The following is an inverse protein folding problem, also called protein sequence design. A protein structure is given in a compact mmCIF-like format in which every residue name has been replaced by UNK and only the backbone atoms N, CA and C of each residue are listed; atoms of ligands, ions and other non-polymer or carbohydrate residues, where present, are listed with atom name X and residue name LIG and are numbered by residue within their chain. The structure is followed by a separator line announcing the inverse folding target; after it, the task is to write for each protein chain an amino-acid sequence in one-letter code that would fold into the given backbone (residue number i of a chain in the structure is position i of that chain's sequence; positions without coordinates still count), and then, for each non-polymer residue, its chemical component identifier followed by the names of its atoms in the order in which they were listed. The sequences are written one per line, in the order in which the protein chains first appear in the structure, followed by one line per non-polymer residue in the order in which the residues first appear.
data_IF_928605631952
#
_entry.id   IF_928605631952
#
_cell.length_a   1.000
_cell.length_b   1.000
_cell.length_c   1.000
_cell.angle_alpha   90.00
_cell.angle_beta   90.00
_cell.angle_gamma   90.00
#
_symmetry.space_group_name_H-M   'P 1'
#
loop_
_entity.id
_entity.type
_entity.pdbx_description
1 polymer ?
#
# COMPACT_ATOMS: atom_id res chain seq x y z
N UNK A 1 -30.47 42.68 -49.66
CA UNK A 1 -28.77 41.66 -49.21
C UNK A 1 -28.56 41.95 -47.86
N UNK A 2 -29.21 42.07 -47.03
CA UNK A 2 -28.65 42.86 -45.78
C UNK A 2 -28.84 41.61 -44.61
N UNK A 3 -30.57 41.01 -45.12
CA UNK A 3 -30.95 40.66 -44.17
C UNK A 3 -30.24 38.50 -44.45
N UNK A 4 -29.74 38.60 -45.78
CA UNK A 4 -28.44 37.44 -45.84
C UNK A 4 -27.44 37.46 -45.24
N UNK A 5 -27.26 38.93 -45.11
CA UNK A 5 -25.45 38.95 -44.29
C UNK A 5 -25.94 38.73 -42.96
N UNK A 6 -26.72 38.88 -42.02
CA UNK A 6 -27.41 38.66 -40.70
C UNK A 6 -27.55 37.48 -40.33
N UNK A 7 -28.49 37.23 -40.91
CA UNK A 7 -28.63 35.22 -40.57
C UNK A 7 -27.22 34.76 -40.64
N UNK A 8 -25.92 34.80 -41.45
CA UNK A 8 -25.01 34.34 -41.90
C UNK A 8 -23.77 34.50 -40.37
N UNK A 9 -24.21 35.55 -39.77
CA UNK A 9 -23.05 36.52 -38.49
C UNK A 9 -24.14 35.31 -37.49
N UNK A 10 -25.58 35.39 -37.38
CA UNK A 10 -26.28 34.33 -36.66
C UNK A 10 -25.72 33.20 -36.30
N UNK A 11 -25.52 32.54 -37.43
CA UNK A 11 -25.12 31.04 -37.64
C UNK A 11 -23.61 30.53 -37.07
N UNK A 12 -22.36 31.89 -37.27
CA UNK A 12 -21.58 31.75 -36.96
C UNK A 12 -21.35 31.62 -35.49
N UNK A 13 -21.83 33.08 -34.67
CA UNK A 13 -22.09 32.97 -33.52
C UNK A 13 -22.76 31.75 -32.69
N UNK A 14 -23.71 31.34 -33.47
CA UNK A 14 -24.24 29.95 -32.76
C UNK A 14 -22.78 28.64 -32.97
N UNK A 15 -22.25 28.63 -34.25
CA UNK A 15 -21.05 27.33 -34.27
C UNK A 15 -20.19 27.77 -33.26
N UNK A 16 -20.04 29.08 -32.68
CA UNK A 16 -18.70 29.76 -31.64
C UNK A 16 -19.19 29.15 -30.77
N UNK A 17 -20.14 29.46 -30.03
CA UNK A 17 -20.86 29.39 -28.95
C UNK A 17 -21.01 27.84 -29.03
N UNK A 18 -21.47 27.07 -29.15
CA UNK A 18 -21.46 25.65 -29.65
C UNK A 18 -20.09 24.52 -29.27
N UNK A 19 -18.83 25.28 -29.94
CA UNK A 19 -17.75 25.04 -29.77
C UNK A 19 -17.26 25.11 -27.98
N UNK A 20 -17.41 26.57 -28.22
CA UNK A 20 -16.97 26.37 -26.85
C UNK A 20 -17.81 25.46 -25.46
N UNK A 21 -18.76 25.34 -25.98
CA UNK A 21 -19.61 24.20 -24.44
C UNK A 21 -18.97 23.01 -25.01
N UNK A 22 -18.62 22.48 -26.14
CA UNK A 22 -17.84 20.82 -26.53
C UNK A 22 -16.62 21.09 -25.73
N UNK A 23 -16.20 22.29 -25.84
CA UNK A 23 -14.26 22.81 -25.05
C UNK A 23 -14.32 22.69 -23.57
N UNK A 24 -15.41 22.81 -22.95
CA UNK A 24 -16.08 22.46 -21.54
C UNK A 24 -16.29 21.57 -21.02
N UNK A 25 -16.91 20.70 -22.47
CA UNK A 25 -17.51 19.29 -21.81
C UNK A 25 -16.34 18.21 -22.17
N UNK A 26 -15.49 18.46 -23.11
CA UNK A 26 -13.99 18.02 -23.12
C UNK A 26 -12.68 18.10 -21.97
N UNK A 27 -13.04 19.85 -21.48
CA UNK A 27 -12.43 19.44 -19.87
C UNK A 27 -12.79 18.85 -19.06
N UNK A 28 -13.93 18.66 -18.70
CA UNK A 28 -14.91 17.91 -17.92
C UNK A 28 -14.29 16.69 -17.69
N UNK A 29 -14.41 16.08 -18.72
CA UNK A 29 -13.94 14.65 -19.31
C UNK A 29 -12.83 14.06 -18.79
N UNK A 30 -11.98 15.14 -19.36
CA UNK A 30 -10.11 14.42 -19.00
C UNK A 30 -9.93 14.63 -17.38
N UNK A 31 -10.60 15.91 -16.49
CA UNK A 31 -10.77 16.27 -15.63
C UNK A 31 -10.98 14.44 -14.76
N UNK A 32 -12.03 13.86 -15.28
CA UNK A 32 -13.05 12.81 -14.18
C UNK A 32 -12.03 11.46 -14.50
N UNK A 33 -11.31 11.43 -15.64
CA UNK A 33 -10.22 10.33 -16.30
C UNK A 33 -9.32 10.36 -15.60
N UNK A 34 -8.32 11.58 -15.09
CA UNK A 34 -7.61 11.70 -13.94
C UNK A 34 -7.67 11.58 -12.52
N UNK A 35 -9.05 12.10 -12.14
CA UNK A 35 -9.81 11.65 -11.24
C UNK A 35 -9.80 10.20 -10.43
N UNK A 36 -10.40 9.79 -11.63
CA UNK A 36 -11.01 8.18 -11.66
C UNK A 36 -9.50 7.30 -11.50
N UNK A 37 -8.06 7.48 -12.42
CA UNK A 37 -7.07 7.13 -12.46
C UNK A 37 -6.43 7.41 -10.93
N UNK A 38 -6.46 8.56 -10.38
CA UNK A 38 -6.02 8.74 -8.92
C UNK A 38 -6.69 8.20 -7.87
N UNK A 39 -7.88 7.74 -7.90
CA UNK A 39 -8.63 7.07 -6.80
C UNK A 39 -8.27 5.23 -7.30
N UNK A 40 -7.86 4.98 -8.55
CA UNK A 40 -7.33 3.62 -8.91
C UNK A 40 -5.96 3.30 -8.38
N UNK A 41 -5.32 4.30 -8.69
CA UNK A 41 -4.09 4.23 -7.70
C UNK A 41 -3.79 4.24 -6.17
N UNK A 42 -4.50 5.00 -5.17
CA UNK A 42 -5.41 4.83 -4.06
C UNK A 42 -5.92 3.76 -3.34
N UNK A 43 -6.70 3.62 -4.58
CA UNK A 43 -7.38 1.85 -4.00
C UNK A 43 -6.19 0.45 -3.90
N UNK A 44 -5.31 0.71 -5.24
CA UNK A 44 -4.11 -0.04 -4.99
C UNK A 44 -3.46 -0.21 -4.09
N UNK A 45 -2.69 0.75 -4.10
CA UNK A 45 -2.11 1.56 -2.82
C UNK A 45 -2.40 0.95 -1.09
N UNK A 46 -3.95 1.13 -1.36
CA UNK A 46 -4.45 0.39 0.01
C UNK A 46 -4.52 -1.00 0.00
N UNK A 47 -4.63 -1.69 -1.10
CA UNK A 47 -4.66 -3.07 -1.24
C UNK A 47 -3.66 -3.71 -0.85
N UNK A 48 -2.61 -3.08 -1.25
CA UNK A 48 -1.11 -3.65 -1.02
C UNK A 48 -0.96 -3.29 0.68
N UNK A 49 -1.39 -2.34 1.14
CA UNK A 49 -1.20 -1.91 2.75
C UNK A 49 -1.95 -3.07 3.46
N UNK A 50 -3.36 -3.68 2.98
CA UNK A 50 -4.03 -4.41 3.40
C UNK A 50 -3.63 -6.09 3.63
N UNK A 51 -2.92 -6.07 2.47
CA UNK A 51 -2.16 -7.08 2.06
C UNK A 51 -0.78 -7.64 2.90
N UNK A 52 0.16 -6.66 3.16
CA UNK A 52 1.01 -6.30 3.91
C UNK A 52 0.77 -6.85 5.68
N UNK A 53 -0.55 -5.65 6.10
CA UNK A 53 -0.71 -6.31 7.19
C UNK A 53 -1.72 -7.65 7.48
N UNK A 54 -2.21 -8.01 6.42
CA UNK A 54 -2.71 -9.05 6.43
C UNK A 54 -1.25 -10.33 6.94
N UNK A 55 -0.67 -10.23 6.42
CA UNK A 55 1.01 -11.53 6.28
C UNK A 55 1.42 -10.85 7.38
N UNK A 56 1.65 -9.72 8.33
CA UNK A 56 2.16 -9.35 9.41
C UNK A 56 1.04 -10.21 10.58
N UNK A 57 -0.10 -10.15 10.47
CA UNK A 57 -1.02 -10.65 11.21
C UNK A 57 -0.68 -11.72 11.29
N UNK A 58 -0.38 -12.94 10.78
CA UNK A 58 -0.19 -14.16 10.19
C UNK A 58 0.85 -14.83 10.81
N UNK A 59 1.95 -13.85 10.86
CA UNK A 59 3.42 -13.88 11.10
C UNK A 59 3.44 -13.71 12.74
N UNK A 60 2.27 -12.70 13.40
CA UNK A 60 2.39 -12.56 14.83
C UNK A 60 1.04 -13.49 15.29
N UNK A 61 0.55 -14.55 14.78
CA UNK A 61 -0.78 -15.11 15.23
C UNK A 61 0.30 -16.97 15.37
N UNK A 62 1.47 -16.75 14.31
CA UNK A 62 2.27 -17.87 14.24
C UNK A 62 3.18 -17.82 15.65
N UNK A 63 3.96 -16.39 16.19
CA UNK A 63 4.35 -16.28 16.83
C UNK A 63 3.92 -16.82 18.25
N UNK A 64 2.96 -16.02 18.09
CA UNK A 64 1.68 -16.22 19.30
C UNK A 64 1.64 -17.59 19.84
N UNK A 65 1.47 -18.68 18.48
CA UNK A 65 1.07 -20.07 19.18
C UNK A 65 2.35 -20.43 19.28
N UNK A 66 3.62 -19.93 18.68
CA UNK A 66 5.07 -20.91 19.40
C UNK A 66 5.19 -20.03 20.68
N UNK A 67 4.72 -19.02 21.14
CA UNK A 67 5.08 -18.65 22.75
C UNK A 67 3.84 -19.52 23.61
N UNK A 68 2.94 -19.73 23.26
CA UNK A 68 1.78 -20.34 24.30
C UNK A 68 2.17 -21.66 24.05
N UNK A 69 3.22 -22.28 23.62
CA UNK A 69 3.60 -23.24 23.90
C UNK A 69 5.09 -23.84 24.60
N UNK A 70 4.35 -24.41 26.16
CA UNK A 70 5.09 -23.99 27.31
C UNK A 70 6.33 -24.58 27.30
N UNK A 71 6.62 -25.59 26.01
CA UNK A 71 8.05 -25.87 25.88
C UNK A 71 9.15 -25.10 25.43
N UNK A 72 8.45 -23.75 24.28
CA UNK A 72 8.94 -23.04 23.62
C UNK A 72 9.34 -22.05 24.84
N UNK A 73 8.74 -21.40 25.76
CA UNK A 73 8.97 -20.74 26.48
C UNK A 73 10.15 -21.49 27.56
N UNK A 74 9.71 -22.28 28.13
CA UNK A 74 11.09 -23.04 28.91
C UNK A 74 12.07 -23.53 27.81
N UNK A 75 12.22 -23.68 27.01
CA UNK A 75 13.76 -23.80 26.07
C UNK A 75 14.35 -22.54 25.97
N UNK A 76 13.84 -21.26 25.23
CA UNK A 76 14.32 -19.97 24.90
C UNK A 76 14.97 -19.61 26.36
N UNK A 77 14.45 -19.75 27.80
CA UNK A 77 14.52 -19.49 29.23
C UNK A 77 15.66 -20.06 29.11
N UNK A 78 15.56 -21.65 29.14
CA UNK A 78 16.79 -22.44 29.39
C UNK A 78 18.51 -21.77 28.19
N UNK A 79 18.47 -21.68 27.26
CA UNK A 79 18.95 -20.78 26.57
C UNK A 79 19.72 -19.16 26.50
N UNK A 80 18.78 -18.52 27.23
CA UNK A 80 18.79 -17.18 27.33
C UNK A 80 19.83 -17.46 28.95
N UNK A 81 19.39 -18.32 29.91
CA UNK A 81 19.79 -18.20 31.18
C UNK A 81 21.12 -19.69 31.39
N UNK A 82 21.16 -19.96 30.06
CA UNK A 82 22.17 -21.49 30.06
C UNK A 82 22.01 -22.54 31.18
N UNK A 83 20.35 -22.28 31.29
CA UNK A 83 20.57 -23.66 31.97
C UNK A 83 19.60 -25.03 31.36
N UNK A 84 20.64 -26.03 32.08
CA UNK A 84 20.28 -27.49 31.17
C UNK A 84 19.19 -28.15 31.74
N UNK A 85 18.64 -29.05 30.72
CA UNK A 85 17.31 -29.71 31.20
C UNK A 85 18.17 -30.99 31.74
N UNK A 86 17.48 -31.82 32.72
CA UNK A 86 17.84 -32.67 33.44
C UNK A 86 18.43 -33.96 32.13
N UNK A 87 19.92 -34.17 32.34
CA UNK A 87 20.54 -35.36 31.25
C UNK A 87 20.74 -34.48 29.78
N UNK A 88 21.13 -33.19 29.82
CA UNK A 88 21.83 -32.54 28.88
C UNK A 88 23.52 -32.16 29.21
N UNK A 89 24.30 -31.56 28.41
CA UNK A 89 25.36 -31.38 28.35
C UNK A 89 25.65 -30.18 27.88
N UNK A 90 26.18 -28.91 27.86
CA UNK A 90 26.03 -27.69 27.37
C UNK A 90 27.43 -27.39 27.70
N UNK A 91 27.77 -27.23 26.28
CA UNK A 91 29.19 -26.59 26.39
C UNK A 91 29.44 -25.16 25.54
N UNK A 92 30.23 -24.79 26.65
CA UNK A 92 30.45 -23.42 26.60
C UNK A 92 31.60 -23.26 25.83
N UNK A 93 31.97 -22.51 24.36
CA UNK A 93 32.83 -22.26 24.07
C UNK A 93 33.23 -21.16 24.32
N UNK A 94 34.36 -21.39 25.23
CA UNK A 94 35.26 -19.87 26.10
C UNK A 94 35.96 -19.82 24.94
N UNK A 95 35.60 -18.60 23.77
CA UNK A 95 36.70 -17.84 23.43
C UNK A 95 37.44 -17.00 24.09
N UNK A 96 38.57 -17.25 24.13
CA UNK A 96 39.55 -16.86 25.23
C UNK A 96 40.38 -15.43 24.36
N UNK A 97 39.84 -14.37 24.34
CA UNK A 97 40.40 -13.30 24.20
C UNK A 97 42.02 -13.31 24.58
N UNK A 98 42.63 -13.26 23.62
CA UNK A 98 43.70 -12.93 23.77
C UNK A 98 44.38 -11.26 23.75
N UNK A 99 44.25 -11.02 25.02
CA UNK A 99 44.97 -9.43 24.73
C UNK A 99 46.08 -9.43 24.65
N UNK A 100 46.70 -8.99 23.65
CA UNK A 100 47.79 -8.05 22.95
C UNK A 100 48.90 -8.07 24.23
#
# INVERSE_FOLDING_TARGET
MLKKKKNKIGIIIFYFLFILVLLKQIKYIINIRKDIKKMNIKVEEKETKIFGYKKKILNLKENLKNIEKLDTIEKIAREKLCMKKEGEIIYKELKEYKQK
#
